data_IF_838290881872
#
_entry.id   IF_838290881872
#
_cell.length_a   1.000
_cell.length_b   1.000
_cell.length_c   1.000
_cell.angle_alpha   90.00
_cell.angle_beta   90.00
_cell.angle_gamma   90.00
#
_symmetry.space_group_name_H-M   'P 1'
#
loop_
_entity.id
_entity.type
_entity.pdbx_description
1 polymer ?
#
# COMPACT_ATOMS: atom_id res chain seq x y z
N UNK A 1 0.48 23.38 11.15
CA UNK A 1 -0.20 21.57 10.43
C UNK A 1 -0.49 22.49 9.09
N UNK A 2 0.57 21.69 8.36
CA UNK A 2 0.54 21.69 6.76
C UNK A 2 -0.44 20.54 6.35
N UNK A 3 -1.23 20.89 5.43
CA UNK A 3 -2.33 20.17 4.27
C UNK A 3 -1.44 18.80 3.53
N UNK A 4 0.12 19.43 3.53
CA UNK A 4 1.09 17.95 3.45
C UNK A 4 0.81 16.53 3.85
N UNK A 5 0.79 16.78 5.20
CA UNK A 5 -0.03 15.28 6.33
C UNK A 5 -0.47 15.03 5.59
N UNK A 6 -2.05 14.88 5.01
CA UNK A 6 -2.82 14.82 4.59
C UNK A 6 -2.70 13.60 2.98
N UNK A 7 -1.15 14.62 2.05
CA UNK A 7 -0.81 13.68 1.16
C UNK A 7 0.40 12.41 1.46
N UNK A 8 0.71 12.79 2.92
CA UNK A 8 2.49 11.97 3.69
C UNK A 8 1.40 10.75 4.11
N UNK A 9 0.60 11.24 4.81
CA UNK A 9 -0.01 9.86 5.57
C UNK A 9 -1.19 9.10 3.99
N UNK A 10 -1.34 9.69 3.56
CA UNK A 10 -1.99 8.63 2.18
C UNK A 10 -0.86 7.73 1.38
N UNK A 11 0.41 8.68 0.89
CA UNK A 11 1.61 8.01 0.44
C UNK A 11 2.08 6.78 1.18
N UNK A 12 2.00 7.12 2.45
CA UNK A 12 2.94 5.95 3.77
C UNK A 12 2.19 4.90 3.70
N UNK A 13 0.40 4.90 3.66
CA UNK A 13 -0.33 3.74 3.67
C UNK A 13 -0.37 2.69 2.12
N UNK A 14 -0.03 3.61 1.21
CA UNK A 14 0.21 2.73 -0.13
C UNK A 14 1.83 2.13 0.21
N UNK A 15 2.54 2.90 0.39
CA UNK A 15 4.22 1.93 0.50
C UNK A 15 3.93 0.89 1.23
N UNK A 16 3.16 1.14 2.35
CA UNK A 16 2.80 -0.32 3.59
C UNK A 16 2.27 -1.36 2.79
N UNK A 17 0.98 -0.99 1.95
CA UNK A 17 0.56 -2.27 1.23
C UNK A 17 1.03 -2.45 0.28
N UNK A 18 2.18 -1.65 -0.41
CA UNK A 18 3.51 -2.74 -1.30
C UNK A 18 4.38 -3.18 -0.57
N UNK A 19 4.66 -3.19 0.61
CA UNK A 19 5.62 -3.87 1.67
C UNK A 19 4.67 -5.08 1.87
N UNK A 20 3.59 -5.13 2.28
CA UNK A 20 2.61 -6.13 2.73
C UNK A 20 2.32 -7.23 1.29
N UNK A 21 2.46 -6.62 0.53
CA UNK A 21 2.33 -7.60 -1.52
C UNK A 21 3.81 -8.03 -1.72
N UNK A 22 4.73 -7.26 -1.68
CA UNK A 22 6.19 -8.23 -1.20
C UNK A 22 6.51 -9.02 -0.72
N UNK A 23 6.04 -9.11 1.03
CA UNK A 23 6.08 -10.03 1.74
C UNK A 23 5.44 -11.13 1.49
N UNK A 24 3.88 -11.00 0.97
CA UNK A 24 3.65 -12.20 0.48
C UNK A 24 3.76 -12.79 -0.72
N UNK A 25 4.39 -11.65 -1.29
CA UNK A 25 4.76 -13.02 -3.05
C UNK A 25 6.38 -13.60 -2.37
N UNK A 26 6.98 -13.29 -1.56
CA UNK A 26 8.29 -13.74 -0.86
C UNK A 26 7.90 -14.97 -0.02
N UNK A 27 6.63 -15.19 0.56
CA UNK A 27 6.32 -15.86 1.07
C UNK A 27 5.85 -17.71 0.45
N UNK A 28 5.41 -17.03 -0.67
CA UNK A 28 4.67 -18.21 -1.63
C UNK A 28 6.28 -18.82 -2.41
N UNK A 29 7.00 -17.55 -2.97
CA UNK A 29 7.98 -17.81 -3.02
C UNK A 29 8.81 -19.19 -2.43
N UNK A 30 9.04 -18.62 -0.98
CA UNK A 30 9.71 -19.78 -0.37
C UNK A 30 8.91 -20.94 0.16
N UNK A 31 6.78 -21.30 -0.13
CA UNK A 31 6.99 -21.98 -0.12
C UNK A 31 6.75 -23.24 -0.82
N UNK A 32 7.25 -22.42 -2.48
CA UNK A 32 7.20 -23.46 -3.61
C UNK A 32 8.59 -24.13 -3.81
N UNK A 33 9.96 -23.51 -3.01
CA UNK A 33 10.51 -23.93 -2.99
C UNK A 33 10.58 -25.38 -2.80
N UNK A 34 10.94 -26.63 -4.23
CA UNK A 34 10.73 -27.65 -4.31
C UNK A 34 12.23 -28.36 -4.69
N UNK A 35 12.49 -30.01 -4.62
CA UNK A 35 13.88 -30.20 -4.53
C UNK A 35 13.89 -30.23 -6.27
N UNK A 36 15.04 -29.35 -6.67
CA UNK A 36 15.59 -29.26 -7.99
C UNK A 36 16.70 -30.24 -8.28
N UNK A 37 16.70 -30.42 -9.73
CA UNK A 37 17.18 -31.46 -10.38
C UNK A 37 17.70 -31.18 -11.23
N UNK A 38 19.53 -31.18 -11.94
CA UNK A 38 19.87 -30.72 -12.36
C UNK A 38 20.69 -32.27 -13.26
N UNK A 39 21.39 -31.80 -14.74
CA UNK A 39 22.18 -32.75 -14.94
C UNK A 39 23.32 -32.05 -15.86
N UNK A 40 24.47 -32.77 -15.29
CA UNK A 40 26.10 -32.82 -15.19
C UNK A 40 26.63 -34.12 -16.61
N UNK A 41 27.46 -33.90 -16.97
CA UNK A 41 28.30 -35.28 -17.87
C UNK A 41 29.70 -35.22 -17.21
N UNK A 42 30.12 -36.22 -17.01
CA UNK A 42 30.70 -37.06 -15.95
C UNK A 42 30.74 -38.71 -16.43
N UNK A 43 31.53 -39.40 -15.58
CA UNK A 43 31.94 -40.39 -15.72
C UNK A 43 31.10 -40.99 -14.15
N UNK A 44 30.26 -42.35 -14.96
CA UNK A 44 29.12 -42.88 -13.67
C UNK A 44 30.90 -44.28 -12.82
N UNK A 45 29.47 -44.62 -11.79
CA UNK A 45 30.53 -45.65 -11.09
C UNK A 45 30.96 -46.97 -11.51
N UNK A 46 30.32 -46.84 -12.71
CA UNK A 46 30.54 -48.22 -13.96
C UNK A 46 31.37 -47.65 -14.85
N UNK A 47 32.07 -46.61 -14.76
CA UNK A 47 32.90 -46.57 -15.68
C UNK A 47 32.72 -45.65 -16.99
N UNK A 48 31.18 -46.08 -17.35
CA UNK A 48 30.84 -44.82 -18.11
C UNK A 48 30.67 -43.47 -18.33
N UNK A 49 31.17 -42.69 -19.42
CA UNK A 49 31.13 -41.33 -19.49
C UNK A 49 29.65 -41.08 -19.95
N UNK A 50 29.02 -40.32 -19.59
CA UNK A 50 27.61 -39.71 -19.59
C UNK A 50 26.78 -38.31 -18.94
N UNK A 51 25.69 -38.37 -19.35
CA UNK A 51 24.83 -37.43 -18.04
C UNK A 51 24.61 -38.42 -16.85
N UNK A 52 24.58 -37.50 -15.70
CA UNK A 52 24.50 -37.73 -14.39
C UNK A 52 23.53 -36.74 -13.80
N UNK A 53 21.95 -37.36 -13.50
CA UNK A 53 21.11 -36.00 -12.78
C UNK A 53 21.66 -36.37 -11.23
N UNK A 54 21.76 -35.16 -11.01
CA UNK A 54 22.15 -34.52 -9.38
C UNK A 54 20.88 -33.74 -8.88
N UNK A 55 20.13 -34.44 -7.71
CA UNK A 55 19.33 -34.23 -7.33
C UNK A 55 19.72 -33.66 -5.58
N UNK A 56 18.88 -32.07 -5.49
CA UNK A 56 19.30 -31.74 -3.97
C UNK A 56 18.44 -30.41 -4.14
N UNK A 57 18.62 -30.48 -2.54
CA UNK A 57 16.90 -29.15 -2.39
C UNK A 57 18.32 -27.82 -2.16
N UNK A 58 17.39 -26.35 -2.45
CA UNK A 58 18.09 -25.46 -3.18
C UNK A 58 18.55 -24.73 -1.43
N UNK A 59 18.93 -25.30 -0.45
CA UNK A 59 19.32 -24.18 0.55
C UNK A 59 19.89 -23.47 0.85
N UNK A 60 20.50 -22.74 0.26
CA UNK A 60 21.30 -21.40 -0.07
C UNK A 60 19.88 -20.21 -0.48
N UNK A 61 19.60 -20.54 -1.50
CA UNK A 61 18.30 -19.88 -2.31
C UNK A 61 16.95 -19.23 -1.27
N UNK A 62 16.63 -20.92 -0.25
CA UNK A 62 15.66 -20.54 0.91
C UNK A 62 16.16 -20.15 2.09
N UNK A 63 17.41 -20.06 2.25
CA UNK A 63 17.83 -18.89 3.30
C UNK A 63 18.52 -17.37 3.02
N UNK A 64 18.52 -17.52 1.80
CA UNK A 64 18.53 -15.95 1.38
C UNK A 64 17.34 -15.08 1.22
N UNK A 65 16.46 -16.08 0.49
CA UNK A 65 14.71 -15.65 0.55
C UNK A 65 14.62 -15.04 2.05
N UNK A 66 14.47 -15.92 2.94
CA UNK A 66 14.42 -15.73 4.81
C UNK A 66 14.95 -14.87 5.41
N UNK A 67 16.56 -14.71 5.41
CA UNK A 67 17.10 -13.49 5.38
C UNK A 67 16.33 -12.03 4.76
N UNK A 68 15.84 -11.86 3.64
CA UNK A 68 15.20 -11.46 2.75
C UNK A 68 13.84 -10.86 3.45
N UNK A 69 13.12 -11.92 3.47
CA UNK A 69 11.81 -11.77 4.17
C UNK A 69 11.79 -11.42 5.52
N UNK A 70 12.53 -11.65 6.50
CA UNK A 70 12.54 -10.89 7.76
C UNK A 70 13.16 -9.23 7.67
N UNK A 71 14.13 -9.00 6.71
CA UNK A 71 14.03 -7.80 6.56
C UNK A 71 12.91 -7.14 5.67
N UNK A 72 12.26 -7.67 5.35
CA UNK A 72 10.65 -7.11 4.84
C UNK A 72 9.92 -6.84 6.58
N UNK A 73 10.03 -7.43 6.49
CA UNK A 73 8.98 -8.25 7.98
C UNK A 73 9.44 -6.84 8.78
N UNK A 74 10.70 -6.37 9.38
CA UNK A 74 11.26 -5.55 10.46
C UNK A 74 10.79 -3.82 9.63
N UNK A 75 11.45 -3.75 8.48
CA UNK A 75 11.03 -2.39 7.36
C UNK A 75 8.97 -2.45 7.69
N UNK A 76 8.22 -3.61 7.42
CA UNK A 76 7.20 -3.12 7.44
C UNK A 76 6.65 -2.78 9.28
N UNK A 77 7.27 -3.40 10.40
CA UNK A 77 6.76 -2.59 11.85
C UNK A 77 7.49 -1.58 11.88
N UNK A 78 8.35 -1.04 11.09
CA UNK A 78 9.02 0.07 11.56
C UNK A 78 8.34 1.35 10.73
N UNK A 79 7.29 0.80 9.51
CA UNK A 79 7.07 1.47 9.20
C UNK A 79 5.51 1.55 9.33
N UNK A 80 5.02 0.55 9.90
CA UNK A 80 3.43 0.66 10.82
C UNK A 80 3.49 1.15 11.81
N UNK A 81 4.80 1.88 12.83
CA UNK A 81 5.11 2.71 13.94
C UNK A 81 4.92 4.28 13.16
N UNK A 82 5.28 4.77 12.49
CA UNK A 82 5.70 5.50 11.34
C UNK A 82 4.24 6.50 11.60
N UNK A 83 3.56 5.45 10.93
CA UNK A 83 1.77 5.60 10.00
C UNK A 83 1.28 5.81 11.44
N UNK A 84 1.24 5.38 12.34
CA UNK A 84 0.43 6.01 13.36
C UNK A 84 0.80 7.39 14.59
N UNK A 85 1.90 7.52 14.13
CA UNK A 85 2.51 9.27 14.41
C UNK A 85 1.53 9.79 13.43
N UNK A 86 1.94 9.47 12.27
CA UNK A 86 1.22 10.74 10.90
C UNK A 86 -0.28 10.21 10.78
N UNK A 87 -0.99 9.55 11.36
CA UNK A 87 -2.50 8.96 11.61
C UNK A 87 -3.48 10.47 12.67
N UNK A 88 -2.36 10.47 13.72
CA UNK A 88 -2.42 11.22 14.71
C UNK A 88 -2.50 12.75 14.59
N UNK A 89 -1.22 12.91 13.68
CA UNK A 89 -1.13 14.50 12.73
C UNK A 89 -2.14 14.65 12.29
N UNK A 90 -2.81 13.64 11.16
CA UNK A 90 -3.39 13.43 10.10
C UNK A 90 -4.94 13.97 11.26
N UNK A 91 -5.63 13.27 11.88
CA UNK A 91 -6.30 13.87 12.73
C UNK A 91 -6.56 15.10 13.18
N UNK A 92 -5.58 15.48 13.72
CA UNK A 92 -5.53 16.68 14.31
C UNK A 92 -5.31 17.71 13.19
N UNK A 93 -4.85 17.60 12.31
CA UNK A 93 -4.84 18.45 10.65
C UNK A 93 -6.48 18.63 10.77
N UNK A 94 -7.13 17.67 10.61
CA UNK A 94 -8.68 17.44 10.23
C UNK A 94 -9.46 18.08 10.89
N UNK A 95 -9.29 18.13 12.26
CA UNK A 95 -9.82 18.94 13.39
C UNK A 95 -9.99 20.25 13.14
N UNK A 96 -8.27 20.59 13.22
CA UNK A 96 -8.15 22.00 12.86
C UNK A 96 -8.77 22.87 11.65
N UNK A 97 -9.48 21.76 11.02
CA UNK A 97 -10.55 22.69 9.64
C UNK A 97 -11.43 23.53 10.22
N UNK A 98 -11.77 24.76 10.00
CA UNK A 98 -12.81 25.51 10.25
C UNK A 98 -14.44 24.87 10.01
N UNK A 99 -14.44 24.09 8.96
CA UNK A 99 -16.07 24.58 8.25
C UNK A 99 -16.03 22.29 8.60
N UNK A 100 -17.11 21.95 9.34
CA UNK A 100 -17.62 21.13 9.87
C UNK A 100 -17.65 20.27 8.91
N UNK A 101 -18.74 20.36 7.79
CA UNK A 101 -18.57 19.60 6.98
C UNK A 101 -17.50 19.09 6.11
N UNK A 102 -16.44 19.48 5.85
CA UNK A 102 -15.23 19.35 4.74
C UNK A 102 -14.57 18.56 6.16
N UNK A 103 -14.15 19.02 7.71
CA UNK A 103 -13.85 17.75 8.48
C UNK A 103 -14.40 16.46 8.13
N UNK A 104 -16.04 15.94 8.28
CA UNK A 104 -16.36 14.90 8.15
C UNK A 104 -16.57 14.13 6.67
N UNK A 105 -16.26 14.78 6.10
CA UNK A 105 -15.60 14.71 5.00
C UNK A 105 -14.29 14.35 4.73
N UNK A 106 -13.49 14.68 5.03
CA UNK A 106 -12.02 14.48 4.91
C UNK A 106 -12.36 12.88 6.08
N UNK A 107 -12.81 13.31 7.47
CA UNK A 107 -12.15 11.89 8.43
C UNK A 107 -12.44 10.95 7.37
N UNK A 108 -14.00 10.78 6.91
CA UNK A 108 -14.52 9.63 5.69
C UNK A 108 -13.61 9.00 4.61
N UNK A 109 -12.87 10.08 3.99
CA UNK A 109 -12.45 10.00 2.63
C UNK A 109 -10.62 9.39 3.44
N UNK A 110 -9.97 10.37 3.91
CA UNK A 110 -8.65 10.03 4.59
C UNK A 110 -8.27 8.77 5.46
N UNK A 111 -9.24 8.83 6.55
CA UNK A 111 -8.97 8.21 7.80
C UNK A 111 -9.58 6.91 7.03
N UNK A 112 -11.12 6.74 7.31
CA UNK A 112 -11.98 5.79 6.97
C UNK A 112 -11.74 4.95 5.73
N UNK A 113 -11.18 5.47 4.40
CA UNK A 113 -10.38 4.83 3.58
C UNK A 113 -11.81 4.84 2.75
N UNK A 114 -12.84 5.48 2.82
CA UNK A 114 -13.96 5.13 1.93
C UNK A 114 -13.83 6.21 0.48
N UNK A 115 -14.24 5.47 -0.73
CA UNK A 115 -14.16 5.79 -2.05
C UNK A 115 -15.15 7.28 -2.16
N UNK A 116 -14.99 8.01 -3.20
CA UNK A 116 -15.71 9.46 -3.36
C UNK A 116 -17.49 8.91 -3.45
N UNK A 117 -17.75 7.75 -3.86
CA UNK A 117 -19.12 7.14 -3.75
C UNK A 117 -19.89 7.07 -2.33
N UNK A 118 -19.16 6.18 -1.98
CA UNK A 118 -19.26 5.96 -0.21
C UNK A 118 -19.48 7.29 0.70
N UNK A 119 -18.50 7.94 0.32
CA UNK A 119 -18.57 9.61 0.91
C UNK A 119 -20.02 10.42 0.83
N UNK A 120 -19.92 10.10 -0.39
CA UNK A 120 -21.22 10.99 -1.17
C UNK A 120 -22.95 10.30 -0.45
N UNK A 121 -22.47 9.51 -0.48
CA UNK A 121 -23.73 8.70 0.17
C UNK A 121 -23.95 8.75 1.42
N UNK A 122 -22.37 8.37 2.29
CA UNK A 122 -22.81 9.14 3.99
C UNK A 122 -23.19 10.44 3.84
N UNK A 123 -22.55 11.48 3.05
CA UNK A 123 -22.90 13.00 3.46
C UNK A 123 -24.27 13.32 3.18
N UNK A 124 -24.86 12.11 1.95
CA UNK A 124 -26.01 12.73 1.86
C UNK A 124 -27.17 12.38 3.49
N UNK A 125 -26.76 11.06 3.62
CA UNK A 125 -27.31 10.75 4.79
C UNK A 125 -27.49 11.81 6.47
N UNK A 126 -26.18 12.47 6.33
CA UNK A 126 -26.21 12.84 7.30
C UNK A 126 -26.48 14.50 7.05
N UNK A 127 -26.30 15.05 5.99
CA UNK A 127 -26.90 15.89 5.25
C UNK A 127 -28.23 16.38 4.51
N UNK A 128 -29.55 15.78 4.51
CA UNK A 128 -30.47 15.50 4.27
C UNK A 128 -31.19 16.54 3.84
N UNK A 129 -31.24 18.31 4.18
CA UNK A 129 -31.70 19.11 3.46
C UNK A 129 -30.92 19.68 3.05
N UNK A 130 -30.02 19.41 2.32
CA UNK A 130 -29.13 20.14 1.45
C UNK A 130 -30.13 19.97 0.27
N UNK A 131 -29.96 21.59 -0.41
CA UNK A 131 -30.48 21.83 -1.97
C UNK A 131 -29.85 21.14 -2.75
N UNK A 132 -28.60 21.05 -3.02
CA UNK A 132 -27.69 19.80 -3.95
C UNK A 132 -27.35 18.82 -3.36
N UNK A 133 -27.36 17.55 -3.74
CA UNK A 133 -26.53 16.31 -3.37
C UNK A 133 -25.35 16.00 -3.29
N UNK A 134 -25.21 15.71 -2.58
CA UNK A 134 -23.58 14.94 -2.72
C UNK A 134 -23.37 14.09 -3.61
N UNK A 135 -22.88 14.12 -5.18
CA UNK A 135 -22.26 12.96 -5.79
C UNK A 135 -20.58 13.10 -5.75
N UNK A 136 -20.42 12.01 -6.07
CA UNK A 136 -18.72 11.50 -6.10
C UNK A 136 -17.60 12.33 -6.74
N UNK A 137 -18.05 13.07 -8.40
CA UNK A 137 -17.49 13.95 -8.47
C UNK A 137 -17.45 15.43 -7.13
N UNK A 138 -18.52 15.43 -7.08
CA UNK A 138 -18.94 17.02 -6.04
C UNK A 138 -17.51 16.73 -4.68
N UNK A 139 -17.68 14.98 -4.27
CA UNK A 139 -16.74 14.98 -3.38
C UNK A 139 -15.37 15.71 -4.02
N UNK A 140 -15.06 14.87 -5.16
CA UNK A 140 -13.67 14.83 -5.68
C UNK A 140 -13.24 15.95 -6.13
N UNK A 141 -13.99 17.05 -6.98
CA UNK A 141 -13.74 18.32 -6.80
C UNK A 141 -13.37 19.30 -5.96
N UNK A 142 -14.53 18.75 -4.26
CA UNK A 142 -13.97 19.40 -2.91
C UNK A 142 -12.99 19.59 -2.51
N UNK A 143 -12.33 18.17 -2.83
CA UNK A 143 -11.47 17.75 -1.96
C UNK A 143 -10.03 18.41 -2.92
N UNK A 144 -10.10 18.34 -4.00
CA UNK A 144 -9.13 18.88 -5.12
C UNK A 144 -9.21 20.50 -5.03
N UNK A 145 -10.15 20.90 -5.15
CA UNK A 145 -9.78 22.70 -4.65
C UNK A 145 -9.68 22.71 -3.32
N UNK A 146 -9.60 22.08 -2.16
CA UNK A 146 -9.23 22.40 -0.82
C UNK A 146 -7.91 22.51 -1.15
N UNK A 147 -6.80 21.41 -2.03
CA UNK A 147 -5.37 21.20 -2.31
C UNK A 147 -5.30 22.34 -2.85
N UNK A 148 -5.82 22.50 -4.12
CA UNK A 148 -5.72 23.87 -5.42
C UNK A 148 -5.48 25.33 -5.26
N UNK A 149 -6.38 25.36 -4.00
CA UNK A 149 -6.61 27.07 -3.17
C UNK A 149 -5.42 26.98 -2.57
N UNK A 150 -4.50 26.40 -2.35
CA UNK A 150 -3.14 26.59 -1.95
C UNK A 150 -1.72 26.57 -3.20
N UNK A 151 -2.10 25.81 -3.99
CA UNK A 151 -1.01 25.96 -4.90
C UNK A 151 -1.76 25.57 -6.38
N UNK A 152 -1.25 26.76 -7.44
CA UNK A 152 -2.02 26.87 -8.58
C UNK A 152 -0.81 25.67 -9.64
N UNK A 153 -1.16 24.44 -9.27
CA UNK A 153 -0.08 23.49 -10.09
C UNK A 153 -0.45 22.20 -10.57
N UNK A 154 -0.42 21.57 -11.65
CA UNK A 154 -1.51 20.31 -12.22
C UNK A 154 -1.39 19.30 -12.08
N UNK A 155 -2.63 18.95 -11.95
CA UNK A 155 -2.86 17.64 -11.45
C UNK A 155 -2.37 16.53 -12.54
N UNK A 156 -1.43 15.22 -11.83
CA UNK A 156 -1.17 14.00 -12.63
C UNK A 156 -2.54 13.67 -12.88
N UNK A 157 -2.42 12.81 -14.17
CA UNK A 157 -3.04 12.12 -15.30
C UNK A 157 -3.97 10.80 -14.47
N UNK A 158 -4.97 10.65 -14.21
CA UNK A 158 -5.90 9.45 -14.09
C UNK A 158 -5.36 8.75 -14.80
N UNK A 159 -4.93 7.25 -14.64
CA UNK A 159 -4.73 6.56 -15.31
C UNK A 159 -5.82 5.82 -15.97
N UNK A 160 -6.53 5.41 -17.29
CA UNK A 160 -7.09 4.57 -18.19
C UNK A 160 -7.57 3.27 -17.82
#
# INVERSE_FOLDING_TARGET
MDKAILVEYTAMREEIKDIKRRIRTLEKEIENITVVSDSVKGTRPDGTYGSIKITGYPFPEEAKKKTCLQRYKRKLEEKEEELLELMTEAEEYIESIPKSELRIMFRMYFIDDMTYIQVAECMNRIFPKRKVKYTDENVKKRIQRFFENFENVPQCPEEK
#
